data_IF_121164355986
#
_entry.id   IF_121164355986
#
_cell.length_a   1.000
_cell.length_b   1.000
_cell.length_c   1.000
_cell.angle_alpha   90.00
_cell.angle_beta   90.00
_cell.angle_gamma   90.00
#
_symmetry.space_group_name_H-M   'P 1'
#
loop_
_entity.id
_entity.type
_entity.pdbx_description
1 polymer ?
#
# COMPACT_ATOMS: atom_id res chain seq x y z
N UNK A 1 -8.33 -24.84 26.69
CA UNK A 1 -7.78 -23.84 25.86
C UNK A 1 -5.90 -24.29 26.30
N UNK A 2 -5.57 -25.33 26.03
CA UNK A 2 -4.15 -25.67 25.83
C UNK A 2 -3.87 -26.30 24.75
N UNK A 3 -4.61 -26.69 23.94
CA UNK A 3 -4.78 -27.37 22.30
C UNK A 3 -4.15 -26.43 21.31
N UNK A 4 -5.30 -25.26 21.36
CA UNK A 4 -4.37 -23.89 20.24
C UNK A 4 -2.99 -23.39 20.11
N UNK A 5 -2.23 -23.15 21.35
CA UNK A 5 -1.17 -23.63 21.67
C UNK A 5 -0.34 -24.22 21.02
N UNK A 6 -0.34 -25.84 20.91
CA UNK A 6 0.27 -26.35 20.73
C UNK A 6 0.00 -26.84 19.00
N UNK A 7 -0.75 -25.99 18.07
CA UNK A 7 -0.77 -26.07 16.62
C UNK A 7 0.12 -24.88 16.29
N UNK A 8 -0.07 -23.75 16.81
CA UNK A 8 0.95 -22.36 17.01
C UNK A 8 2.42 -23.09 16.83
N UNK A 9 2.86 -23.79 17.77
CA UNK A 9 4.38 -23.96 17.66
C UNK A 9 4.77 -25.41 17.09
N UNK A 10 4.04 -26.12 16.30
CA UNK A 10 4.16 -26.62 14.97
C UNK A 10 4.49 -25.94 13.94
N UNK A 11 3.87 -25.00 13.56
CA UNK A 11 3.92 -24.79 11.86
C UNK A 11 4.79 -23.73 12.16
N UNK A 12 5.28 -22.73 12.81
CA UNK A 12 6.34 -21.93 13.07
C UNK A 12 8.14 -21.92 12.76
N UNK A 13 7.79 -23.71 12.90
CA UNK A 13 8.97 -24.50 13.02
C UNK A 13 9.79 -24.83 11.33
N UNK A 14 8.48 -25.27 10.97
CA UNK A 14 8.57 -25.66 9.70
C UNK A 14 8.52 -24.72 8.20
N UNK A 15 8.40 -23.40 8.80
CA UNK A 15 8.49 -22.08 8.03
C UNK A 15 9.65 -21.98 8.00
N UNK A 16 10.68 -21.83 8.76
CA UNK A 16 11.98 -21.90 8.52
C UNK A 16 13.39 -22.59 7.94
N UNK A 17 12.76 -23.75 8.21
CA UNK A 17 13.71 -24.81 7.72
C UNK A 17 13.20 -24.89 5.64
N UNK A 18 12.54 -24.30 5.39
CA UNK A 18 12.95 -24.37 4.00
C UNK A 18 13.17 -23.29 3.33
N UNK A 19 14.02 -22.09 3.90
CA UNK A 19 14.65 -21.10 3.09
C UNK A 19 16.32 -21.37 2.88
N UNK A 20 16.84 -22.72 4.06
CA UNK A 20 18.51 -23.20 3.68
C UNK A 20 18.45 -24.16 2.32
N UNK A 21 17.42 -24.47 1.80
CA UNK A 21 17.18 -25.41 0.88
C UNK A 21 18.06 -24.99 -0.62
N UNK A 22 17.77 -23.67 -0.98
CA UNK A 22 17.80 -23.44 -2.41
C UNK A 22 18.76 -22.57 -2.58
N UNK A 23 19.67 -22.55 -2.16
CA UNK A 23 21.10 -21.75 -2.61
C UNK A 23 22.44 -22.24 -3.07
N UNK A 24 21.98 -23.49 -3.39
CA UNK A 24 23.06 -24.41 -4.26
C UNK A 24 22.57 -25.52 -5.29
N UNK A 25 22.69 -24.76 -6.78
CA UNK A 25 23.06 -25.15 -7.55
C UNK A 25 22.65 -24.54 -8.89
N UNK A 26 24.01 -23.70 -9.10
CA UNK A 26 24.06 -23.19 -11.34
C UNK A 26 25.17 -23.65 -11.24
N UNK A 27 25.18 -25.02 -11.96
CA UNK A 27 26.00 -25.31 -12.86
C UNK A 27 25.62 -25.28 -14.08
N UNK A 28 26.71 -24.03 -14.92
CA UNK A 28 27.20 -23.46 -16.34
C UNK A 28 26.97 -24.67 -17.35
N UNK A 29 25.75 -25.12 -18.07
CA UNK A 29 25.93 -25.29 -19.70
C UNK A 29 25.41 -24.79 -20.76
N UNK A 30 26.01 -24.91 -21.71
CA UNK A 30 26.50 -24.45 -22.96
C UNK A 30 24.29 -24.24 -23.91
N UNK A 31 24.43 -23.45 -24.45
CA UNK A 31 23.86 -23.61 -25.88
C UNK A 31 24.17 -22.62 -26.66
N UNK A 32 24.27 -22.91 -28.12
CA UNK A 32 24.99 -22.76 -29.22
C UNK A 32 24.06 -21.72 -30.24
N UNK A 33 24.99 -20.60 -30.69
CA UNK A 33 24.23 -19.76 -32.07
C UNK A 33 23.02 -20.79 -32.80
N UNK A 34 22.26 -19.28 -32.90
CA UNK A 34 21.35 -19.03 -33.86
C UNK A 34 21.35 -17.74 -34.37
N UNK A 35 21.40 -17.81 -35.89
CA UNK A 35 22.11 -16.67 -36.47
C UNK A 35 20.71 -15.51 -36.24
N UNK A 36 21.75 -14.11 -36.75
CA UNK A 36 20.85 -13.01 -36.49
C UNK A 36 20.41 -12.60 -38.13
N UNK A 37 18.52 -12.90 -38.24
CA UNK A 37 17.96 -12.71 -39.61
C UNK A 37 17.37 -11.19 -39.75
N UNK A 38 18.04 -10.17 -40.34
CA UNK A 38 17.18 -9.05 -40.31
C UNK A 38 15.80 -8.71 -41.11
N UNK A 39 14.92 -8.10 -40.87
CA UNK A 39 13.95 -7.68 -42.17
C UNK A 39 14.34 -6.02 -42.18
N UNK A 40 14.19 -6.12 -43.52
CA UNK A 40 15.01 -5.07 -44.47
C UNK A 40 13.47 -4.01 -43.94
N UNK A 41 13.14 -2.67 -44.03
CA UNK A 41 12.60 -1.61 -44.34
C UNK A 41 11.04 -1.27 -45.12
N UNK A 42 10.89 -0.32 -44.26
CA UNK A 42 9.79 0.51 -45.00
C UNK A 42 7.99 0.37 -44.98
N UNK A 43 7.98 0.98 -43.12
CA UNK A 43 6.28 1.61 -43.29
C UNK A 43 6.59 2.90 -42.16
N UNK A 44 6.84 4.07 -42.84
CA UNK A 44 6.53 5.44 -42.63
C UNK A 44 5.48 5.52 -41.49
N UNK A 45 5.79 5.81 -40.17
CA UNK A 45 4.22 6.67 -40.08
C UNK A 45 4.90 7.53 -39.12
N UNK A 46 5.23 9.07 -39.29
CA UNK A 46 5.37 10.27 -38.67
C UNK A 46 3.89 10.29 -38.13
N UNK A 47 4.06 9.80 -36.52
CA UNK A 47 2.81 10.44 -35.84
C UNK A 47 2.98 11.65 -35.30
N UNK A 48 2.68 13.17 -35.96
CA UNK A 48 3.13 13.85 -35.47
C UNK A 48 2.51 14.95 -34.32
N UNK A 49 3.03 14.65 -33.14
CA UNK A 49 2.52 15.09 -31.96
C UNK A 49 2.35 16.75 -32.02
N UNK A 50 1.19 17.09 -32.70
CA UNK A 50 1.16 18.65 -32.55
C UNK A 50 0.48 18.75 -31.15
N UNK A 51 1.59 19.89 -30.06
CA UNK A 51 1.17 20.29 -29.09
C UNK A 51 -0.43 21.42 -29.18
N UNK A 52 -1.29 21.22 -29.07
CA UNK A 52 -1.86 21.75 -28.78
C UNK A 52 -2.35 23.62 -28.84
N UNK A 53 -1.42 24.49 -29.35
CA UNK A 53 -1.57 25.34 -29.03
C UNK A 53 -1.22 26.59 -30.95
N UNK A 54 -2.36 26.75 -31.14
CA UNK A 54 -2.02 26.86 -32.74
C UNK A 54 -2.90 28.38 -32.42
N UNK A 55 -2.05 29.49 -31.95
CA UNK A 55 -2.57 30.71 -32.03
C UNK A 55 -2.27 31.60 -33.11
N UNK A 56 -3.16 31.49 -33.76
CA UNK A 56 -3.48 32.37 -35.14
C UNK A 56 -3.01 33.88 -34.62
N UNK A 57 -1.79 34.10 -35.70
CA UNK A 57 -0.87 35.36 -35.75
C UNK A 57 -2.26 36.00 -36.44
N UNK A 58 -2.80 37.06 -35.96
CA UNK A 58 -3.22 38.18 -36.48
C UNK A 58 -2.41 39.29 -36.16
N UNK A 59 -1.73 39.94 -37.25
CA UNK A 59 -0.64 41.04 -36.91
C UNK A 59 -2.41 42.02 -36.94
N UNK A 60 -2.48 43.00 -35.88
CA UNK A 60 -3.20 44.36 -35.50
C UNK A 60 -1.91 44.99 -34.94
N UNK A 61 -2.44 46.48 -34.98
CA UNK A 61 -1.46 47.17 -34.24
C UNK A 61 -1.68 47.51 -33.09
N UNK A 62 -0.97 48.91 -32.67
CA UNK A 62 -0.64 49.09 -31.19
C UNK A 62 -1.73 49.85 -30.29
N UNK A 63 -1.33 49.62 -28.53
CA UNK A 63 -1.84 50.78 -27.66
C UNK A 63 -3.95 50.33 -27.04
N UNK A 64 -3.39 50.34 -25.98
CA UNK A 64 -3.69 49.77 -24.77
C UNK A 64 -3.51 48.77 -24.18
N UNK A 65 -3.40 49.19 -22.62
CA UNK A 65 -3.36 49.02 -21.30
C UNK A 65 -4.35 47.27 -21.03
N UNK A 66 -3.90 46.64 -21.18
CA UNK A 66 -5.14 45.36 -21.07
C UNK A 66 -4.62 44.82 -20.03
N UNK A 67 -5.08 44.70 -18.72
CA UNK A 67 -4.95 43.78 -17.92
C UNK A 67 -4.42 42.34 -18.36
N UNK A 68 -3.15 41.98 -18.12
CA UNK A 68 -2.24 40.90 -18.27
C UNK A 68 -3.57 40.05 -17.76
N UNK A 69 -4.35 38.94 -18.41
CA UNK A 69 -4.72 37.92 -17.85
C UNK A 69 -4.13 37.14 -16.90
N UNK A 70 -4.02 37.53 -15.43
CA UNK A 70 -3.05 36.90 -14.71
C UNK A 70 -3.79 35.50 -14.64
N UNK A 71 -3.75 34.13 -15.68
CA UNK A 71 -3.98 32.73 -15.54
C UNK A 71 -3.59 32.57 -14.04
N UNK A 72 -4.17 31.73 -13.11
CA UNK A 72 -4.37 31.90 -11.64
C UNK A 72 -3.20 30.99 -11.18
N UNK A 73 -2.49 31.21 -10.65
CA UNK A 73 -1.07 30.75 -10.10
C UNK A 73 -1.67 28.96 -10.29
N UNK A 74 -0.79 28.05 -10.74
CA UNK A 74 -1.24 27.14 -11.29
C UNK A 74 -1.60 25.67 -9.73
N UNK A 75 -0.76 26.29 -8.49
CA UNK A 75 -1.50 26.01 -7.39
C UNK A 75 -2.97 25.74 -7.02
N UNK A 76 -3.66 26.83 -7.83
CA UNK A 76 -5.05 27.39 -7.12
C UNK A 76 -5.87 26.93 -8.40
N UNK A 77 -5.41 26.67 -9.32
CA UNK A 77 -5.70 25.58 -11.00
C UNK A 77 -5.98 23.99 -9.91
N UNK A 78 -5.32 23.35 -10.07
CA UNK A 78 -4.95 21.90 -9.73
C UNK A 78 -6.02 21.58 -8.35
N UNK A 79 -6.19 22.45 -7.32
CA UNK A 79 -6.84 22.78 -6.12
C UNK A 79 -8.68 22.56 -6.61
N UNK A 80 -8.39 23.13 -7.13
CA UNK A 80 -9.72 23.19 -7.95
C UNK A 80 -10.73 22.22 -8.43
N UNK A 81 -9.06 21.62 -9.66
CA UNK A 81 -9.58 20.49 -10.30
C UNK A 81 -9.52 19.14 -9.50
N UNK A 82 -8.72 19.05 -8.17
CA UNK A 82 -8.88 17.85 -6.95
C UNK A 82 -10.23 18.52 -6.31
N UNK A 83 -10.78 19.02 -6.12
CA UNK A 83 -12.18 19.60 -5.40
C UNK A 83 -13.11 18.64 -5.96
N UNK A 84 -13.57 18.97 -7.69
CA UNK A 84 -13.87 18.94 -8.54
C UNK A 84 -13.93 17.55 -8.61
N UNK A 85 -12.86 16.72 -8.63
CA UNK A 85 -12.73 15.01 -8.79
C UNK A 85 -13.51 14.59 -7.04
N UNK A 86 -13.11 14.79 -6.10
CA UNK A 86 -13.67 14.58 -5.11
C UNK A 86 -15.62 14.79 -4.97
N UNK A 87 -16.31 15.83 -5.51
CA UNK A 87 -17.20 15.71 -5.67
C UNK A 87 -18.20 15.27 -6.33
N UNK A 88 -17.11 14.38 -7.71
CA UNK A 88 -17.53 13.75 -8.87
C UNK A 88 -17.46 12.33 -7.70
N UNK A 89 -16.63 12.17 -7.21
CA UNK A 89 -16.09 10.79 -6.98
C UNK A 89 -17.32 10.54 -5.89
N UNK A 90 -17.80 11.60 -5.33
CA UNK A 90 -18.89 11.01 -4.02
C UNK A 90 -20.10 10.76 -4.53
N UNK A 91 -20.23 11.60 -6.39
CA UNK A 91 -21.74 11.72 -7.06
C UNK A 91 -21.58 9.99 -7.68
N UNK A 92 -20.17 9.73 -8.40
CA UNK A 92 -20.04 8.63 -9.68
C UNK A 92 -18.79 8.38 -9.51
N UNK A 93 -18.16 7.80 -8.30
CA UNK A 93 -16.81 7.10 -8.21
C UNK A 93 -16.39 6.73 -9.32
N UNK A 94 -16.92 5.84 -10.37
CA UNK A 94 -16.65 5.27 -11.75
C UNK A 94 -16.35 6.60 -12.57
N UNK A 95 -17.16 7.55 -12.86
CA UNK A 95 -16.43 8.65 -13.43
C UNK A 95 -15.58 9.43 -12.99
N UNK A 96 -15.19 9.48 -11.62
CA UNK A 96 -13.80 9.76 -11.24
C UNK A 96 -13.05 9.30 -11.13
N UNK A 97 -13.10 7.95 -11.46
CA UNK A 97 -11.69 7.19 -11.70
C UNK A 97 -11.50 7.32 -12.70
N UNK A 98 -12.28 7.14 -13.81
CA UNK A 98 -11.92 7.10 -14.90
C UNK A 98 -11.32 8.57 -15.76
N UNK A 99 -11.71 9.64 -15.13
CA UNK A 99 -11.09 10.85 -15.15
C UNK A 99 -9.66 10.99 -14.48
N UNK A 100 -8.96 10.34 -13.26
CA UNK A 100 -7.73 9.83 -12.90
C UNK A 100 -7.15 9.19 -14.04
N UNK A 101 -7.60 8.12 -14.32
CA UNK A 101 -7.11 7.16 -15.06
C UNK A 101 -6.39 7.99 -16.63
N UNK A 102 -7.48 9.50 -17.14
CA UNK A 102 -6.53 10.02 -18.21
C UNK A 102 -5.64 11.30 -17.77
N UNK A 103 -5.60 10.87 -16.42
CA UNK A 103 -5.01 12.17 -15.97
C UNK A 103 -3.01 11.87 -16.84
N UNK A 104 -2.50 12.61 -17.33
CA UNK A 104 -1.18 12.80 -17.74
C UNK A 104 -0.04 13.06 -16.64
N UNK A 105 0.12 14.08 -16.27
CA UNK A 105 0.75 14.59 -15.08
C UNK A 105 0.59 13.38 -14.17
N UNK A 106 1.59 12.75 -13.94
CA UNK A 106 1.96 11.28 -12.91
C UNK A 106 1.78 11.84 -11.36
N UNK A 107 2.40 13.26 -11.38
CA UNK A 107 2.07 13.68 -9.46
C UNK A 107 0.82 13.72 -9.22
N UNK A 108 -0.01 14.67 -10.20
CA UNK A 108 -0.86 15.24 -10.25
C UNK A 108 -1.85 13.30 -10.26
N UNK A 109 -1.78 12.87 -10.98
CA UNK A 109 -2.77 11.66 -10.88
C UNK A 109 -2.41 11.06 -9.70
N UNK A 110 -1.21 10.67 -9.58
CA UNK A 110 -1.41 9.68 -7.87
C UNK A 110 -2.04 10.38 -6.95
N UNK A 111 -1.95 12.03 -6.94
CA UNK A 111 -2.55 12.69 -5.65
C UNK A 111 -4.12 12.71 -5.87
N UNK A 112 -4.51 13.05 -6.90
CA UNK A 112 -6.07 12.81 -7.36
C UNK A 112 -6.28 11.60 -7.27
N UNK A 113 -5.77 10.09 -7.35
CA UNK A 113 -6.24 8.91 -6.95
C UNK A 113 -6.06 8.70 -5.49
N UNK A 114 -5.43 9.22 -4.82
CA UNK A 114 -5.57 9.12 -3.42
C UNK A 114 -6.40 9.78 -3.08
N UNK A 115 -7.27 11.01 -3.09
CA UNK A 115 -8.58 11.79 -3.10
C UNK A 115 -9.34 11.12 -3.08
N UNK A 116 -9.16 10.80 -4.26
CA UNK A 116 -10.85 10.04 -4.88
C UNK A 116 -10.86 8.68 -4.11
N UNK A 117 -9.59 8.06 -4.31
CA UNK A 117 -10.07 6.60 -3.46
C UNK A 117 -10.51 6.95 -2.38
N UNK A 118 -9.81 7.16 -0.91
CA UNK A 118 -10.42 8.21 0.25
C UNK A 118 -11.46 8.35 0.05
N UNK A 119 -12.08 8.98 -0.97
CA UNK A 119 -13.79 9.52 -1.00
C UNK A 119 -14.57 8.22 -1.43
N UNK A 120 -14.32 7.36 -2.04
CA UNK A 120 -14.64 6.26 -2.60
C UNK A 120 -14.95 5.61 -1.57
N UNK A 121 -14.25 5.73 -0.71
CA UNK A 121 -13.87 4.96 0.46
C UNK A 121 -14.90 4.84 1.59
N UNK A 122 -15.24 5.49 1.72
CA UNK A 122 -16.51 6.22 2.58
C UNK A 122 -18.00 5.71 2.63
N UNK A 123 -18.32 4.91 1.18
CA UNK A 123 -18.96 4.17 0.64
C UNK A 123 -18.91 3.06 0.44
N UNK A 124 -17.74 2.84 -0.42
CA UNK A 124 -17.35 1.39 -0.75
C UNK A 124 -15.80 1.09 -0.78
N UNK A 125 -15.41 0.90 0.28
CA UNK A 125 -14.02 0.65 0.63
C UNK A 125 -13.03 -0.71 -0.32
N UNK A 126 -14.22 -1.70 -0.59
CA UNK A 126 -13.76 -2.29 -1.50
C UNK A 126 -13.42 -1.79 -2.62
N UNK A 127 -14.19 -1.59 -3.56
CA UNK A 127 -14.04 -0.46 -4.68
C UNK A 127 -12.66 0.72 -4.32
N UNK A 128 -12.89 1.08 -3.51
CA UNK A 128 -11.72 2.09 -3.62
C UNK A 128 -10.51 1.40 -3.54
N UNK A 129 -10.44 0.48 -2.68
CA UNK A 129 -8.49 -0.87 -2.51
C UNK A 129 -8.21 -1.26 -3.90
N UNK A 130 -9.35 -2.02 -4.32
CA UNK A 130 -9.21 -2.17 -5.67
C UNK A 130 -8.44 -1.09 -7.32
N UNK A 131 -9.65 -0.32 -7.04
CA UNK A 131 -9.19 0.66 -7.95
C UNK A 131 -7.85 1.45 -7.81
N UNK A 132 -7.57 1.70 -6.31
CA UNK A 132 -6.22 2.04 -6.08
C UNK A 132 -5.11 0.86 -6.52
N UNK A 133 -5.07 -0.34 -6.10
CA UNK A 133 -4.64 -1.12 -6.77
C UNK A 133 -4.19 -0.97 -8.45
N UNK A 134 -5.42 -0.99 -9.32
CA UNK A 134 -5.13 -1.49 -10.41
C UNK A 134 -4.90 0.02 -10.85
N UNK A 135 -4.96 0.88 -10.35
CA UNK A 135 -4.25 2.62 -11.16
C UNK A 135 -2.88 2.78 -10.39
N UNK A 136 -2.42 1.30 -10.01
CA UNK A 136 -0.95 1.45 -9.34
C UNK A 136 -0.38 2.26 -8.63
N UNK A 137 -1.28 2.36 -7.41
CA UNK A 137 -1.27 2.83 -6.28
C UNK A 137 -0.21 2.38 -5.10
N UNK A 138 1.00 2.82 -5.13
CA UNK A 138 1.67 1.93 -3.56
C UNK A 138 2.94 1.10 -4.79
N UNK A 139 2.86 1.30 -6.01
CA UNK A 139 3.59 0.49 -6.54
C UNK A 139 5.29 1.51 -6.05
N UNK A 140 6.28 0.29 -6.11
CA UNK A 140 7.93 0.29 -5.20
C UNK A 140 8.30 1.19 -5.95
N UNK A 141 8.44 1.15 -7.68
CA UNK A 141 8.90 2.47 -8.22
C UNK A 141 8.47 3.89 -8.38
N UNK A 142 7.55 3.93 -7.44
CA UNK A 142 7.27 5.54 -7.72
C UNK A 142 8.32 5.30 -5.81
N UNK A 143 8.66 6.85 -6.15
CA UNK A 143 9.60 7.41 -5.05
C UNK A 143 8.54 8.09 -4.23
N UNK A 144 7.47 8.25 -4.67
CA UNK A 144 6.00 9.10 -4.07
C UNK A 144 5.35 8.06 -3.19
N UNK A 145 5.64 6.32 -3.26
CA UNK A 145 4.98 5.23 -3.00
C UNK A 145 4.03 5.75 -1.60
N UNK A 146 2.84 6.14 -1.66
CA UNK A 146 1.70 5.59 -0.83
C UNK A 146 0.98 4.38 -0.15
N UNK A 147 1.92 3.98 0.30
CA UNK A 147 1.79 2.49 0.92
C UNK A 147 0.81 2.99 2.14
N UNK A 148 1.01 4.05 2.69
CA UNK A 148 -0.29 4.45 3.53
C UNK A 148 -1.02 4.67 3.10
N UNK A 149 -1.90 4.82 2.16
CA UNK A 149 -3.19 4.98 1.49
C UNK A 149 -3.43 3.64 1.46
N UNK A 150 -2.65 3.17 1.03
CA UNK A 150 -3.11 1.17 0.58
C UNK A 150 -3.80 0.47 1.74
N UNK A 151 -2.58 1.21 2.70
CA UNK A 151 -2.85 0.47 4.28
C UNK A 151 -3.70 1.32 4.85
N UNK A 152 -4.33 2.30 4.27
CA UNK A 152 -5.79 3.18 5.12
C UNK A 152 -7.06 2.33 4.39
N UNK A 153 -6.94 2.56 3.28
CA UNK A 153 -8.13 1.68 2.71
C UNK A 153 -8.62 0.01 2.90
N UNK A 154 -7.46 -0.57 3.07
CA UNK A 154 -7.39 -1.86 3.59
C UNK A 154 -8.03 -1.93 4.73
N UNK A 155 -7.81 -1.54 5.74
CA UNK A 155 -7.90 -1.08 6.83
C UNK A 155 -9.28 -0.48 7.15
N UNK A 156 -10.11 0.11 6.39
CA UNK A 156 -11.58 0.61 5.73
C UNK A 156 -12.41 -0.57 5.77
N UNK A 157 -11.70 -1.39 4.15
CA UNK A 157 -12.36 -2.36 3.90
C UNK A 157 -12.61 -3.63 4.83
N UNK A 158 -11.44 -4.04 5.52
CA UNK A 158 -11.65 -4.68 7.14
C UNK A 158 -12.32 -4.37 8.11
N UNK A 159 -13.14 -3.02 8.02
CA UNK A 159 -13.92 -2.83 9.32
C UNK A 159 -15.16 -3.31 8.65
N UNK A 160 -15.50 -3.25 7.26
CA UNK A 160 -16.87 -3.61 6.73
C UNK A 160 -16.75 -5.02 6.32
N UNK A 161 -15.88 -5.57 5.63
CA UNK A 161 -15.62 -7.37 5.34
C UNK A 161 -14.41 -7.85 5.40
N UNK A 162 -13.79 -7.73 6.95
CA UNK A 162 -12.41 -8.50 6.90
C UNK A 162 -12.19 -9.99 6.19
N UNK A 163 -13.11 -10.78 5.86
CA UNK A 163 -12.86 -12.34 5.23
C UNK A 163 -12.74 -11.81 3.77
N UNK A 164 -13.43 -10.86 3.43
CA UNK A 164 -13.59 -10.33 1.73
C UNK A 164 -11.93 -9.83 1.55
N UNK A 165 -11.77 -8.55 2.38
CA UNK A 165 -10.44 -7.99 2.41
C UNK A 165 -9.14 -8.73 2.40
N UNK A 166 -9.01 -9.96 3.01
CA UNK A 166 -8.32 -10.61 3.39
C UNK A 166 -7.94 -12.01 2.04
N UNK A 167 -9.12 -12.21 1.59
CA UNK A 167 -9.24 -13.07 0.88
C UNK A 167 -8.95 -12.47 -0.92
N UNK A 168 -9.69 -11.05 -1.16
CA UNK A 168 -8.80 -10.09 -1.80
C UNK A 168 -7.20 -9.78 -1.54
N UNK A 169 -6.69 -9.40 -0.82
CA UNK A 169 -5.39 -9.14 -0.40
C UNK A 169 -4.13 -10.51 -0.90
N UNK A 170 -5.23 -12.00 -0.75
CA UNK A 170 -4.20 -12.99 -0.74
C UNK A 170 -4.08 -13.36 -1.89
N UNK A 171 -5.04 -12.97 -3.27
CA UNK A 171 -5.02 -13.34 -4.20
C UNK A 171 -4.41 -12.21 -5.46
N UNK A 172 -3.56 -11.43 -4.45
CA UNK A 172 -2.32 -10.64 -5.36
C UNK A 172 -1.72 -11.08 -6.30
N UNK A 173 -0.76 -10.82 -7.53
CA UNK A 173 0.20 -11.15 -8.07
C UNK A 173 1.73 -11.23 -7.36
N UNK A 174 2.25 -12.63 -7.19
CA UNK A 174 2.90 -12.51 -6.23
C UNK A 174 4.40 -11.83 -6.97
N UNK A 175 4.71 -11.21 -8.29
CA UNK A 175 5.37 -10.05 -8.31
C UNK A 175 5.24 -8.39 -7.07
N UNK A 176 4.34 -8.42 -6.98
CA UNK A 176 3.64 -7.24 -6.25
C UNK A 176 3.88 -7.50 -4.36
N UNK A 177 4.62 -8.25 -4.45
CA UNK A 177 4.11 -9.16 -2.58
C UNK A 177 4.63 -7.75 -1.73
N UNK A 178 5.77 -6.94 -1.54
CA UNK A 178 5.62 -5.91 -0.95
C UNK A 178 4.31 -4.74 -1.19
N UNK A 179 3.70 -4.46 -1.98
CA UNK A 179 2.49 -3.91 -2.44
C UNK A 179 1.36 -4.24 -1.74
N UNK A 180 0.84 -5.54 -1.96
CA UNK A 180 0.47 -7.30 -1.33
C UNK A 180 0.49 -6.76 0.15
N UNK A 181 1.77 -6.71 0.99
CA UNK A 181 2.23 -6.78 1.89
C UNK A 181 1.77 -5.41 3.01
N UNK A 182 1.53 -4.15 2.36
CA UNK A 182 1.06 -2.76 2.92
C UNK A 182 -0.27 -3.15 3.18
N UNK A 183 -0.81 -3.80 2.02
CA UNK A 183 -2.61 -4.02 2.24
C UNK A 183 -2.66 -4.87 3.36
N UNK A 184 -2.22 -6.31 3.66
CA UNK A 184 -2.16 -6.66 4.50
C UNK A 184 -1.92 -6.27 6.44
N UNK A 185 -0.70 -5.47 5.95
CA UNK A 185 -0.67 -4.29 7.43
C UNK A 185 -1.80 -4.16 7.78
N UNK A 186 -2.15 -3.23 6.36
CA UNK A 186 -3.13 -2.24 6.95
C UNK A 186 -5.00 -3.09 7.79
N UNK A 187 -4.81 -4.34 7.17
CA UNK A 187 -5.83 -5.38 7.61
C UNK A 187 -6.01 -5.46 9.01
N UNK A 188 -4.05 -6.17 8.85
CA UNK A 188 -3.90 -6.42 10.55
C UNK A 188 -4.19 -5.68 11.50
N UNK A 189 -3.90 -4.24 11.07
CA UNK A 189 -3.50 -2.98 12.18
C UNK A 189 -4.99 -2.98 12.90
N UNK A 190 -6.13 -3.12 11.87
CA UNK A 190 -7.19 -2.86 12.12
C UNK A 190 -8.13 -4.11 13.40
N UNK A 191 -7.76 -5.23 12.82
CA UNK A 191 -8.08 -6.28 12.80
C UNK A 191 -7.46 -6.86 14.65
N UNK A 192 -6.00 -6.52 14.32
CA UNK A 192 -5.13 -6.62 16.32
C UNK A 192 -6.20 -5.80 17.10
N UNK A 193 -7.04 -5.00 16.47
CA UNK A 193 -7.68 -4.30 17.79
C UNK A 193 -9.13 -5.08 18.53
N UNK A 194 -9.52 -6.19 17.67
CA UNK A 194 -10.67 -6.86 18.09
C UNK A 194 -10.09 -7.99 18.62
N UNK A 195 -8.78 -8.29 17.68
CA UNK A 195 -8.03 -9.82 17.85
C UNK A 195 -6.89 -10.27 17.30
N UNK A 196 -6.12 -9.63 18.07
CA UNK A 196 -4.45 -9.73 17.95
C UNK A 196 -4.01 -10.70 17.80
N UNK A 197 -4.41 -12.03 18.49
CA UNK A 197 -3.66 -12.99 18.06
C UNK A 197 -4.06 -13.76 16.68
N UNK A 198 -5.45 -13.20 16.11
CA UNK A 198 -5.52 -13.61 14.93
C UNK A 198 -5.10 -12.75 13.84
N UNK A 199 -5.03 -11.45 13.96
CA UNK A 199 -3.84 -10.49 13.58
C UNK A 199 -2.32 -10.44 13.46
N UNK A 200 -1.82 -11.14 14.51
CA UNK A 200 -0.17 -11.60 14.90
C UNK A 200 -0.09 -13.29 13.48
N UNK A 201 -1.18 -14.15 13.76
CA UNK A 201 -1.26 -15.20 12.62
C UNK A 201 -1.52 -14.89 11.45
N UNK A 202 -1.96 -13.74 11.52
CA UNK A 202 -2.25 -13.56 9.76
C UNK A 202 -1.00 -12.86 9.42
N UNK A 203 -0.03 -11.84 9.71
CA UNK A 203 1.30 -11.58 9.98
C UNK A 203 2.13 -12.09 9.63
N UNK A 204 2.53 -13.28 10.75
CA UNK A 204 3.51 -14.38 10.50
C UNK A 204 2.84 -15.51 9.66
N UNK A 205 2.17 -15.97 8.83
CA UNK A 205 1.46 -16.63 7.88
C UNK A 205 1.36 -16.26 6.21
N UNK A 206 0.93 -15.16 6.15
CA UNK A 206 0.69 -14.59 5.00
C UNK A 206 1.20 -13.70 4.79
N UNK A 207 2.02 -13.11 5.10
CA UNK A 207 3.11 -11.92 4.92
C UNK A 207 4.64 -12.41 4.10
N UNK A 208 5.47 -12.09 3.94
CA UNK A 208 6.79 -11.92 3.46
C UNK A 208 7.77 -11.99 4.10
N UNK A 209 8.64 -12.88 5.16
CA UNK A 209 9.66 -12.69 6.27
C UNK A 209 10.22 -10.64 5.56
N UNK A 210 10.39 -9.87 5.50
CA UNK A 210 10.77 -8.79 5.32
C UNK A 210 10.28 -7.58 6.20
N UNK A 211 10.96 -6.11 5.93
CA UNK A 211 10.60 -4.50 6.48
C UNK A 211 9.09 -4.70 6.41
N UNK A 212 8.25 -5.18 5.89
CA UNK A 212 6.77 -4.69 5.94
C UNK A 212 5.72 -5.49 6.79
N UNK A 213 5.93 -7.16 6.96
CA UNK A 213 6.28 -8.02 7.52
C UNK A 213 6.46 -7.35 9.49
N UNK A 214 7.87 -6.59 9.25
CA UNK A 214 8.41 -6.19 10.85
C UNK A 214 7.63 -5.46 11.19
N UNK A 215 7.13 -4.19 10.35
CA UNK A 215 6.55 -3.19 10.72
C UNK A 215 5.12 -3.80 11.35
N UNK A 216 3.90 -4.42 10.67
CA UNK A 216 3.13 -5.28 11.07
C UNK A 216 2.99 -5.50 12.09
N UNK A 217 3.77 -6.30 11.96
CA UNK A 217 4.35 -7.17 13.88
C UNK A 217 4.58 -6.43 14.78
N UNK A 218 5.36 -4.86 14.62
CA UNK A 218 5.66 -4.07 16.22
C UNK A 218 3.95 -3.54 16.13
N UNK A 219 3.38 -3.24 14.71
CA UNK A 219 2.13 -2.34 15.14
C UNK A 219 1.49 -3.28 16.53
N UNK A 220 1.33 -4.89 15.60
CA UNK A 220 0.36 -5.80 16.46
C UNK A 220 0.74 -5.79 18.18
N UNK A 221 2.12 -5.88 18.09
CA UNK A 221 2.68 -5.98 19.30
C UNK A 221 2.15 -4.69 20.54
N UNK A 222 1.99 -3.68 19.64
CA UNK A 222 1.87 -2.33 20.77
C UNK A 222 0.50 -2.44 21.05
N UNK A 223 -0.42 -2.45 20.18
CA UNK A 223 -1.52 -3.00 20.39
C UNK A 223 -2.17 -4.04 20.93
N UNK A 224 -1.67 -5.38 20.91
CA UNK A 224 -1.56 -6.20 22.02
C UNK A 224 -1.29 -6.25 23.57
N UNK A 225 -0.48 -5.35 23.72
CA UNK A 225 0.57 -5.20 25.01
C UNK A 225 -0.39 -4.03 25.59
N UNK A 226 -1.64 -3.48 25.12
CA UNK A 226 -2.28 -2.51 25.80
C UNK A 226 -3.40 -3.15 26.23
N UNK A 227 -3.86 -4.02 25.79
CA UNK A 227 -4.89 -4.86 25.77
C UNK A 227 -4.69 -5.88 26.94
N UNK A 228 -3.32 -7.04 26.54
CA UNK A 228 -2.81 -8.27 27.26
C UNK A 228 -1.33 -8.32 26.96
N UNK A 229 -0.77 -7.49 28.04
CA UNK A 229 0.62 -7.57 27.91
C UNK A 229 1.04 -8.85 27.99
N UNK A 230 0.62 -9.98 28.86
CA UNK A 230 1.10 -11.52 29.19
C UNK A 230 0.99 -12.18 28.18
N UNK A 231 0.39 -11.98 27.04
CA UNK A 231 -0.23 -12.23 26.22
C UNK A 231 0.83 -12.13 24.62
N UNK A 232 0.80 -10.87 24.52
CA UNK A 232 1.73 -9.84 23.65
C UNK A 232 3.42 -10.00 24.04
N UNK A 233 3.77 -10.25 25.28
CA UNK A 233 5.03 -10.73 25.63
C UNK A 233 5.36 -12.29 25.19
N UNK A 234 4.47 -13.27 25.65
CA UNK A 234 4.49 -14.20 25.02
C UNK A 234 4.73 -14.35 23.51
N UNK A 235 4.32 -13.81 22.62
CA UNK A 235 3.96 -13.57 21.26
C UNK A 235 5.78 -13.12 20.60
N UNK A 236 5.97 -12.01 21.26
CA UNK A 236 7.77 -11.47 21.04
C UNK A 236 8.30 -12.60 21.62
N UNK A 237 8.65 -13.75 22.74
CA UNK A 237 8.99 -14.65 23.14
C UNK A 237 10.12 -15.41 22.07
N UNK A 238 8.78 -15.40 21.18
CA UNK A 238 8.95 -16.48 19.88
C UNK A 238 9.58 -15.90 18.39
N UNK A 239 9.67 -14.70 18.56
CA UNK A 239 10.65 -13.72 17.61
C UNK A 239 12.24 -14.37 17.87
N UNK A 240 12.80 -14.49 16.69
CA UNK A 240 14.36 -14.84 16.80
C UNK A 240 15.06 -13.41 17.63
N UNK A 241 15.95 -14.46 18.30
CA UNK A 241 16.79 -13.29 19.07
C UNK A 241 17.93 -12.26 18.16
N UNK A 242 17.45 -11.06 18.45
CA UNK A 242 17.94 -10.04 17.55
C UNK A 242 16.98 -8.65 17.34
N UNK A 243 17.57 -8.02 16.60
CA UNK A 243 16.95 -6.80 16.43
C UNK A 243 15.81 -6.12 16.31
N UNK A 244 14.56 -7.35 15.80
CA UNK A 244 13.25 -7.80 16.10
C UNK A 244 13.02 -8.15 17.54
N UNK A 245 13.11 -8.65 18.21
CA UNK A 245 12.75 -9.00 19.22
C UNK A 245 13.13 -8.11 20.41
N UNK A 246 14.29 -7.26 20.12
CA UNK A 246 15.02 -6.10 20.56
C UNK A 246 13.68 -5.04 20.92
N UNK A 247 13.40 -4.47 19.40
CA UNK A 247 12.32 -3.76 18.97
C UNK A 247 11.28 -3.56 19.42
N UNK A 248 10.80 -4.99 19.78
CA UNK A 248 9.34 -6.01 19.92
C UNK A 248 9.28 -5.45 21.67
N UNK A 249 10.61 -5.39 21.97
CA UNK A 249 10.36 -5.82 23.64
C UNK A 249 10.57 -4.36 24.43
N UNK A 250 11.18 -3.33 23.30
CA UNK A 250 11.03 -2.00 23.44
C UNK A 250 9.49 -1.48 23.12
N UNK A 251 8.50 -1.85 22.19
CA UNK A 251 7.38 -1.50 22.19
C UNK A 251 6.40 -1.98 23.05
N UNK A 252 6.58 -3.18 23.99
CA UNK A 252 6.04 -3.55 25.26
C UNK A 252 6.36 -2.47 26.31
N UNK A 253 7.64 -2.40 26.63
CA UNK A 253 7.91 -1.28 27.56
C UNK A 253 6.97 0.26 27.33
N UNK A 254 6.93 0.54 26.01
CA UNK A 254 5.95 1.71 25.37
C UNK A 254 4.21 1.61 25.86
N UNK A 255 4.37 0.36 26.06
CA UNK A 255 2.77 -0.14 26.30
C UNK A 255 2.48 0.47 27.60
N UNK A 256 3.04 -0.38 28.87
CA UNK A 256 3.30 -0.18 29.93
C UNK A 256 3.76 1.18 30.10
N UNK A 257 4.39 2.35 29.49
CA UNK A 257 4.13 3.64 30.15
C UNK A 257 3.66 4.43 29.59
N UNK A 258 2.69 3.83 28.74
CA UNK A 258 1.20 4.60 28.20
C UNK A 258 -0.03 4.09 29.19
N UNK A 259 0.04 3.03 30.10
CA UNK A 259 -1.20 2.75 30.82
C UNK A 259 -1.39 3.55 32.13
N UNK A 260 -2.41 4.21 32.03
CA UNK A 260 -1.82 5.22 33.41
C UNK A 260 -2.32 4.42 34.47
N UNK A 261 -1.38 4.94 35.81
CA UNK A 261 -1.01 3.97 36.97
C UNK A 261 -1.91 3.29 37.34
N UNK A 262 -1.94 1.60 37.01
CA UNK A 262 -2.86 1.81 37.95
C UNK A 262 -2.59 1.96 39.71
N UNK A 263 -3.21 2.33 39.97
CA UNK A 263 -3.81 2.11 41.90
C UNK A 263 -2.96 1.10 42.12
N UNK A 264 -1.58 1.26 42.87
CA UNK A 264 -1.20 0.43 43.17
C UNK A 264 -2.32 -0.97 43.90
N UNK A 265 -1.86 -2.39 43.55
CA UNK A 265 -2.63 -2.95 44.38
C UNK A 265 -2.06 -3.20 45.20
N UNK A 266 -2.03 -2.51 46.17
CA UNK A 266 -2.11 -2.61 47.95
C UNK A 266 -3.31 -3.62 48.02
N UNK A 267 -3.01 -4.76 48.54
CA UNK A 267 -3.33 -5.69 49.41
C UNK A 267 -3.66 -7.48 48.97
#
# INVERSE_FOLDING_TARGET
>A
MKKSMLLLLGLITTAWLLVEYTQNDVATDHFSSIPLQEPTESQKFSASVTPRFSRVVRAVDNSGNAPMDEEPPMETSWMKELQELKELAAKDPDAALDRVAQMSEKEERVSALKAVCLQVAEKDPAKALTSAWALGLGHVADESSDGKTLEKLAGQWAVVDLAAAITWAGNQPGDEEERRDLIMKGIASVWAQTSPEDAAHLVATQMTPEKVQFEAAMVIVGRWAVRDYDQASAWVDLFPEGPIQERAKEELSKALTNRPPSETRSN
#
